data_IF_761378205771
#
_entry.id   IF_761378205771
#
_cell.length_a   1.000
_cell.length_b   1.000
_cell.length_c   1.000
_cell.angle_alpha   90.00
_cell.angle_beta   90.00
_cell.angle_gamma   90.00
#
_symmetry.space_group_name_H-M   'P 1'
#
loop_
_entity.id
_entity.type
_entity.pdbx_description
1 polymer ?
#
# COMPACT_ATOMS: atom_id res chain seq x y z
N UNK A 1 -13.14 17.40 -21.50
CA UNK A 1 -13.00 18.53 -20.32
C UNK A 1 -14.38 19.17 -20.24
N UNK A 2 -14.85 19.06 -19.13
CA UNK A 2 -15.53 19.29 -18.08
C UNK A 2 -16.20 20.54 -17.24
N UNK A 3 -16.91 21.22 -17.35
CA UNK A 3 -16.94 22.24 -16.29
C UNK A 3 -17.69 21.64 -15.02
N UNK A 4 -17.31 22.35 -13.71
CA UNK A 4 -18.06 22.14 -12.72
C UNK A 4 -19.58 21.79 -12.48
N UNK A 5 -19.97 22.49 -13.23
CA UNK A 5 -21.62 23.12 -13.11
C UNK A 5 -22.37 22.09 -13.79
N UNK A 6 -21.67 21.42 -14.60
CA UNK A 6 -22.46 20.68 -16.01
C UNK A 6 -22.22 18.67 -15.24
N UNK A 7 -20.81 19.02 -14.36
CA UNK A 7 -20.73 17.30 -13.42
C UNK A 7 -22.08 17.23 -12.87
N UNK A 8 -22.10 18.67 -11.94
CA UNK A 8 -22.70 18.83 -10.53
C UNK A 8 -24.53 18.65 -11.08
N UNK A 9 -24.93 19.22 -12.47
CA UNK A 9 -26.39 18.95 -12.89
C UNK A 9 -26.64 17.55 -13.14
N UNK A 10 -25.59 16.88 -14.21
CA UNK A 10 -25.61 15.59 -14.41
C UNK A 10 -25.62 14.70 -13.95
N UNK A 11 -24.64 14.54 -12.66
CA UNK A 11 -24.57 13.62 -11.15
C UNK A 11 -26.07 14.24 -10.05
N UNK A 12 -26.40 15.13 -9.98
CA UNK A 12 -28.03 15.78 -9.10
C UNK A 12 -26.70 15.38 -7.93
N UNK A 13 -25.79 15.68 -7.71
CA UNK A 13 -25.16 15.68 -6.46
C UNK A 13 -25.15 17.00 -6.05
N UNK A 14 -25.16 17.62 -4.55
CA UNK A 14 -24.73 18.16 -3.82
C UNK A 14 -23.40 18.65 -4.58
N UNK A 15 -23.53 20.24 -4.41
CA UNK A 15 -21.73 20.82 -4.30
C UNK A 15 -20.61 20.57 -3.68
N UNK A 16 -21.09 20.36 -2.13
CA UNK A 16 -20.13 19.97 -1.20
C UNK A 16 -19.75 18.56 -1.15
N UNK A 17 -20.30 17.66 -1.49
CA UNK A 17 -20.37 16.43 -1.77
C UNK A 17 -19.43 15.85 -3.33
N UNK A 18 -19.71 16.91 -4.26
CA UNK A 18 -19.17 16.36 -5.53
C UNK A 18 -17.50 17.52 -5.39
N UNK A 19 -17.61 18.20 -4.65
CA UNK A 19 -16.11 19.11 -4.21
C UNK A 19 -15.25 17.89 -3.80
N UNK A 20 -15.68 17.14 -2.66
CA UNK A 20 -15.01 16.18 -1.93
C UNK A 20 -14.60 14.86 -2.71
N UNK A 21 -15.63 14.65 -3.33
CA UNK A 21 -15.13 13.64 -4.34
C UNK A 21 -13.73 13.75 -5.53
N UNK A 22 -14.06 14.95 -6.01
CA UNK A 22 -13.16 15.78 -6.87
C UNK A 22 -11.75 15.63 -6.24
N UNK A 23 -11.86 16.37 -5.10
CA UNK A 23 -10.52 16.41 -4.37
C UNK A 23 -9.69 14.94 -4.10
N UNK A 24 -10.46 14.07 -3.42
CA UNK A 24 -10.12 12.91 -3.78
C UNK A 24 -9.22 12.10 -5.19
N UNK A 25 -10.15 12.80 -6.43
CA UNK A 25 -9.57 12.11 -7.72
C UNK A 25 -8.56 12.98 -8.23
N UNK A 26 -8.29 13.74 -6.88
CA UNK A 26 -6.80 15.02 -7.85
C UNK A 26 -5.88 14.82 -7.04
N UNK A 27 -6.19 14.30 -5.84
CA UNK A 27 -5.28 13.90 -4.66
C UNK A 27 -4.23 12.49 -5.14
N UNK A 28 -5.31 11.65 -5.59
CA UNK A 28 -5.39 10.38 -6.11
C UNK A 28 -4.18 10.76 -8.28
N UNK A 29 -4.18 12.02 -8.53
CA UNK A 29 -3.70 12.29 -9.50
C UNK A 29 -4.21 11.73 -11.00
N UNK A 30 -5.71 11.20 -10.52
CA UNK A 30 -6.54 11.10 -12.00
C UNK A 30 -7.37 11.88 -12.80
N UNK A 31 -7.51 12.98 -12.13
CA UNK A 31 -8.20 13.62 -12.98
C UNK A 31 -7.03 15.19 -12.41
N UNK A 32 -6.82 16.02 -13.81
CA UNK A 32 -6.47 17.70 -13.86
C UNK A 32 -7.44 18.99 -14.04
N UNK A 33 -7.22 19.63 -12.92
CA UNK A 33 -7.49 20.80 -13.26
C UNK A 33 -7.17 21.91 -14.37
N UNK A 34 -8.08 22.34 -15.08
CA UNK A 34 -7.57 23.72 -15.56
C UNK A 34 -8.36 24.83 -15.38
N UNK A 35 -8.05 26.03 -15.00
CA UNK A 35 -8.55 27.25 -14.75
C UNK A 35 -9.20 27.96 -15.95
N UNK A 36 -10.09 28.41 -16.22
CA UNK A 36 -10.30 29.46 -17.31
C UNK A 36 -10.93 30.76 -17.26
N UNK A 37 -10.54 31.89 -17.36
CA UNK A 37 -11.51 33.03 -17.42
C UNK A 37 -12.60 32.90 -18.24
N UNK A 38 -13.82 32.94 -17.61
CA UNK A 38 -15.19 32.81 -18.52
C UNK A 38 -15.89 34.09 -18.26
N UNK A 39 -16.38 35.13 -19.16
CA UNK A 39 -17.10 36.14 -19.01
C UNK A 39 -18.76 35.96 -19.05
N UNK A 40 -19.06 36.04 -17.76
CA UNK A 40 -20.27 35.41 -16.91
C UNK A 40 -21.44 36.36 -18.33
N UNK A 41 -22.69 35.46 -17.63
CA UNK A 41 -23.55 36.29 -18.23
C UNK A 41 -24.00 38.04 -17.52
N UNK A 42 -23.33 38.49 -15.95
CA UNK A 42 -23.76 39.68 -16.24
C UNK A 42 -22.48 40.67 -16.43
N UNK A 43 -21.60 39.99 -17.54
CA UNK A 43 -20.42 40.73 -17.56
C UNK A 43 -19.75 40.67 -17.20
N UNK A 44 -18.95 39.99 -16.04
CA UNK A 44 -18.16 39.73 -14.77
C UNK A 44 -16.95 38.71 -15.66
N UNK A 45 -15.98 38.75 -15.34
CA UNK A 45 -15.18 37.54 -15.64
C UNK A 45 -14.99 36.33 -14.10
N UNK A 46 -15.22 34.95 -14.46
CA UNK A 46 -15.33 33.54 -13.42
C UNK A 46 -14.68 33.18 -13.50
N UNK A 47 -13.75 32.86 -12.43
CA UNK A 47 -13.06 31.62 -12.93
C UNK A 47 -13.67 30.24 -12.74
N UNK A 48 -13.76 29.56 -13.49
CA UNK A 48 -13.76 28.50 -13.87
C UNK A 48 -13.10 26.99 -13.45
N UNK A 49 -13.69 25.87 -12.94
CA UNK A 49 -12.66 25.00 -13.12
C UNK A 49 -13.15 23.99 -13.90
N UNK A 50 -11.92 23.66 -15.11
CA UNK A 50 -12.55 22.42 -15.85
C UNK A 50 -11.60 21.47 -15.24
N UNK A 51 -12.01 20.04 -15.47
CA UNK A 51 -11.78 18.95 -15.07
C UNK A 51 -11.77 18.02 -16.16
N UNK A 52 -10.27 17.49 -16.24
CA UNK A 52 -9.89 16.34 -17.84
C UNK A 52 -9.35 14.96 -17.36
N UNK A 53 -9.35 13.84 -17.59
CA UNK A 53 -8.61 13.13 -17.20
C UNK A 53 -7.37 12.56 -18.06
N UNK A 54 -5.73 12.67 -17.87
CA UNK A 54 -4.55 13.30 -18.63
C UNK A 54 -4.49 11.46 -18.60
N UNK A 55 -4.53 10.84 -19.71
CA UNK A 55 -4.61 9.40 -19.84
C UNK A 55 -3.40 8.86 -19.90
N UNK A 56 -1.94 9.65 -20.09
CA UNK A 56 -0.78 9.77 -19.77
C UNK A 56 -0.43 9.79 -18.38
N UNK A 57 -0.72 10.57 -17.62
CA UNK A 57 -0.46 10.85 -16.23
C UNK A 57 -1.32 9.74 -15.27
N UNK A 58 -3.06 9.26 -15.88
CA UNK A 58 -3.48 8.56 -15.05
C UNK A 58 -2.43 6.69 -15.09
N UNK A 59 -2.07 6.46 -16.67
CA UNK A 59 -1.56 4.95 -16.76
C UNK A 59 -0.10 5.43 -15.97
N UNK A 60 0.49 6.01 -15.38
CA UNK A 60 1.73 6.21 -14.65
C UNK A 60 1.28 6.23 -13.17
N UNK A 61 -0.13 6.43 -12.93
CA UNK A 61 -0.59 6.72 -11.66
C UNK A 61 -0.72 4.98 -11.35
N UNK A 62 -0.88 4.55 -11.82
CA UNK A 62 -1.75 2.99 -11.73
C UNK A 62 -1.21 2.00 -11.53
N UNK A 63 0.41 2.08 -12.66
CA UNK A 63 1.33 1.49 -12.83
C UNK A 63 1.96 1.36 -11.30
N UNK A 64 2.24 2.79 -10.88
CA UNK A 64 2.90 3.24 -9.44
C UNK A 64 2.11 2.77 -8.59
N UNK A 65 1.03 3.00 -8.22
CA UNK A 65 0.08 2.19 -7.22
C UNK A 65 0.23 0.59 -6.93
N UNK A 66 -0.27 0.06 -8.19
CA UNK A 66 0.04 -1.33 -8.29
C UNK A 66 1.55 -2.44 -7.82
N UNK A 67 2.63 -1.42 -8.48
CA UNK A 67 4.12 -1.85 -8.27
C UNK A 67 4.16 -1.31 -6.26
N UNK A 68 3.58 -0.56 -5.94
CA UNK A 68 3.54 -0.44 -4.36
C UNK A 68 3.24 -1.03 -3.69
N UNK A 69 2.03 -1.85 -4.00
CA UNK A 69 0.86 -3.11 -3.62
C UNK A 69 2.04 -3.84 -3.70
N UNK A 70 1.95 -4.33 -4.62
CA UNK A 70 3.11 -5.42 -4.87
C UNK A 70 4.19 -5.93 -3.88
N UNK A 71 5.21 -4.34 -4.00
CA UNK A 71 6.63 -4.64 -2.63
C UNK A 71 6.13 -4.51 -1.51
N UNK A 72 5.07 -4.30 -1.35
CA UNK A 72 4.37 -3.88 0.60
C UNK A 72 3.91 -5.37 0.86
N UNK A 73 3.39 -6.08 -0.39
CA UNK A 73 3.43 -7.89 0.05
C UNK A 73 4.31 -8.81 0.22
N UNK A 74 5.28 -8.36 -0.89
CA UNK A 74 6.86 -8.87 -0.40
C UNK A 74 7.29 -8.56 0.67
N UNK A 75 7.03 -7.45 0.81
CA UNK A 75 8.44 -6.77 2.12
C UNK A 75 7.13 -7.81 3.83
N UNK A 76 5.80 -7.81 3.36
CA UNK A 76 5.23 -8.47 4.31
C UNK A 76 5.32 -9.92 4.55
N UNK A 77 5.29 -10.44 3.45
CA UNK A 77 6.05 -11.55 3.42
C UNK A 77 7.35 -12.13 4.21
N UNK A 78 7.99 -10.98 3.37
CA UNK A 78 9.66 -11.24 4.12
C UNK A 78 10.14 -11.06 5.24
N UNK A 79 9.02 -10.11 6.14
CA UNK A 79 9.02 -9.77 7.36
C UNK A 79 8.24 -10.99 7.95
N UNK A 80 7.34 -11.56 7.45
CA UNK A 80 6.93 -12.81 8.29
C UNK A 80 7.99 -13.98 8.12
N UNK A 81 8.87 -14.05 7.22
CA UNK A 81 10.25 -15.19 7.18
C UNK A 81 10.72 -14.79 8.20
N UNK A 82 11.30 -13.46 8.26
CA UNK A 82 12.67 -13.39 9.19
C UNK A 82 12.59 -13.08 10.33
N UNK A 83 11.34 -13.47 11.27
CA UNK A 83 11.16 -13.60 12.40
C UNK A 83 11.72 -13.91 13.29
N UNK A 84 11.94 -12.83 14.97
CA UNK A 84 12.52 -14.11 15.68
C UNK A 84 11.87 -15.54 16.41
N UNK A 85 12.63 -16.25 16.45
CA UNK A 85 11.42 -17.72 16.60
C UNK A 85 12.35 -17.55 17.87
N UNK A 86 12.92 -17.58 18.46
CA UNK A 86 13.53 -17.63 20.02
C UNK A 86 13.40 -16.55 20.46
N UNK A 87 13.10 -16.59 22.40
CA UNK A 87 13.11 -15.19 22.83
C UNK A 87 13.41 -15.18 24.27
N UNK A 88 14.86 -15.16 25.23
CA UNK A 88 14.89 -15.12 26.24
C UNK A 88 13.78 -14.38 27.41
N UNK A 89 13.60 -14.92 28.24
CA UNK A 89 12.67 -14.50 29.51
C UNK A 89 13.68 -14.02 30.20
N UNK A 90 14.84 -13.78 30.20
CA UNK A 90 15.73 -13.03 31.36
C UNK A 90 15.93 -11.63 30.80
N UNK A 91 16.68 -11.63 29.44
CA UNK A 91 16.81 -10.00 28.97
C UNK A 91 15.91 -10.00 28.04
N UNK A 92 14.83 -10.42 27.67
CA UNK A 92 13.71 -9.98 26.49
C UNK A 92 14.80 -10.16 25.59
N UNK A 93 15.68 -10.56 24.54
CA UNK A 93 16.33 -10.50 23.43
C UNK A 93 16.07 -11.51 22.94
N UNK A 94 15.08 -11.07 21.44
CA UNK A 94 14.81 -11.93 20.53
C UNK A 94 16.09 -13.01 19.66
N UNK A 95 15.75 -13.97 19.22
CA UNK A 95 16.42 -14.73 18.45
C UNK A 95 16.21 -15.12 17.12
N UNK A 96 16.86 -15.33 15.93
CA UNK A 96 16.23 -16.18 14.90
C UNK A 96 16.22 -17.26 14.47
N UNK A 97 16.04 -18.51 13.53
CA UNK A 97 16.16 -19.27 13.08
C UNK A 97 17.84 -19.55 13.08
N UNK A 98 18.18 -18.37 12.07
CA UNK A 98 19.79 -18.43 11.85
C UNK A 98 21.07 -17.94 12.77
N UNK A 99 20.30 -17.75 13.93
CA UNK A 99 21.17 -18.08 15.42
C UNK A 99 21.67 -18.70 15.84
N UNK A 100 20.25 -20.03 15.76
CA UNK A 100 20.21 -20.95 16.53
C UNK A 100 21.43 -22.06 16.68
N UNK A 101 22.68 -21.80 15.92
CA UNK A 101 23.87 -22.72 16.06
C UNK A 101 24.95 -22.03 16.82
N UNK A 102 24.28 -20.73 17.12
CA UNK A 102 25.24 -19.61 18.61
C UNK A 102 24.94 -19.61 19.79
N UNK A 103 23.30 -20.48 19.62
CA UNK A 103 22.47 -20.23 20.71
C UNK A 103 22.75 -21.68 21.39
N UNK A 104 22.86 -22.99 20.81
CA UNK A 104 22.98 -24.38 20.73
C UNK A 104 24.44 -24.46 21.65
N UNK A 105 24.12 -24.97 23.74
CA UNK A 105 24.96 -25.56 24.13
C UNK A 105 25.39 -27.50 23.83
N UNK A 106 26.35 -27.54 23.50
CA UNK A 106 26.58 -28.66 23.72
C UNK A 106 26.68 -29.74 24.59
N UNK A 107 26.83 -28.52 25.98
CA UNK A 107 26.88 -29.81 27.41
C UNK A 107 26.02 -30.13 27.94
N UNK A 108 24.67 -28.89 27.61
CA UNK A 108 23.59 -29.39 28.40
C UNK A 108 22.63 -30.08 27.15
N UNK A 109 22.62 -29.68 26.26
CA UNK A 109 21.61 -29.84 24.82
C UNK A 109 20.60 -29.06 24.64
N UNK A 110 20.69 -27.77 25.33
CA UNK A 110 20.01 -26.74 25.52
C UNK A 110 20.00 -25.22 24.69
N UNK A 111 19.01 -24.56 24.31
CA UNK A 111 19.36 -23.62 23.56
C UNK A 111 19.59 -22.30 24.80
N UNK A 112 20.72 -21.87 24.38
CA UNK A 112 21.07 -20.51 25.95
C UNK A 112 21.39 -19.57 25.03
N UNK A 113 21.15 -18.32 25.98
CA UNK A 113 20.77 -16.84 25.54
C UNK A 113 22.60 -16.34 25.36
N UNK A 114 23.46 -16.07 24.19
CA UNK A 114 24.64 -15.42 24.49
C UNK A 114 24.90 -14.21 25.30
N UNK A 115 23.82 -13.72 25.75
CA UNK A 115 23.85 -12.40 26.60
C UNK A 115 23.86 -12.79 28.43
N UNK A 116 23.14 -13.10 28.54
CA UNK A 116 23.07 -14.01 29.84
C UNK A 116 22.99 -15.24 30.37
N UNK A 117 23.21 -16.76 29.59
CA UNK A 117 23.36 -18.19 29.77
C UNK A 117 22.15 -18.10 30.53
N UNK A 118 20.89 -18.17 30.19
CA UNK A 118 19.51 -18.56 30.22
C UNK A 118 18.91 -19.24 29.25
N UNK A 119 18.41 -20.04 29.54
CA UNK A 119 17.66 -20.95 28.65
C UNK A 119 16.78 -20.46 27.61
N UNK A 120 17.05 -20.12 26.47
CA UNK A 120 15.87 -19.36 25.44
C UNK A 120 14.54 -19.94 25.07
N UNK A 121 13.12 -19.86 24.71
CA UNK A 121 11.92 -20.08 24.37
C UNK A 121 11.61 -19.78 23.11
N UNK A 122 10.65 -20.58 22.43
CA UNK A 122 10.11 -20.31 21.47
C UNK A 122 9.16 -19.14 21.29
N UNK A 123 9.27 -18.29 20.43
CA UNK A 123 8.36 -17.17 20.47
C UNK A 123 6.99 -17.48 19.70
N UNK A 124 6.47 -18.20 20.54
CA UNK A 124 5.21 -18.57 19.73
C UNK A 124 4.07 -17.05 18.91
N UNK A 125 4.19 -16.43 19.60
CA UNK A 125 3.48 -14.85 18.94
C UNK A 125 4.18 -14.71 17.94
N UNK A 126 5.37 -14.66 17.34
CA UNK A 126 6.34 -14.53 16.00
C UNK A 126 5.83 -15.98 15.38
N UNK A 127 4.87 -16.26 15.67
CA UNK A 127 4.19 -17.55 14.48
C UNK A 127 4.09 -16.45 12.96
N UNK A 128 4.31 -16.73 11.75
CA UNK A 128 3.77 -16.15 10.73
C UNK A 128 1.99 -16.67 11.02
N UNK A 129 1.38 -15.81 10.40
CA UNK A 129 -0.16 -16.55 9.73
C UNK A 129 -0.03 -17.00 8.47
N UNK A 130 -0.28 -17.99 8.28
CA UNK A 130 -0.73 -18.78 7.46
C UNK A 130 -1.20 -18.48 6.06
N UNK A 131 -1.67 -17.19 6.48
CA UNK A 131 -2.39 -16.39 5.38
C UNK A 131 -1.29 -14.88 4.33
N UNK A 132 0.07 -15.49 4.70
CA UNK A 132 0.82 -14.08 4.14
C UNK A 132 1.05 -14.61 2.76
N UNK A 133 1.05 -15.38 2.32
CA UNK A 133 1.79 -16.72 1.36
C UNK A 133 0.57 -17.34 0.13
N UNK A 134 -0.72 -17.05 0.83
CA UNK A 134 -1.65 -16.88 -0.01
C UNK A 134 -2.30 -15.65 -0.72
N UNK A 135 -2.16 -14.72 0.23
CA UNK A 135 -2.41 -12.99 -0.11
C UNK A 135 -1.83 -13.17 -1.30
N UNK A 136 -0.38 -13.14 -1.82
CA UNK A 136 0.17 -12.55 -2.43
C UNK A 136 0.19 -13.37 -4.20
N UNK A 137 -0.38 -15.29 -4.26
CA UNK A 137 -1.04 -15.88 -5.36
C UNK A 137 -2.33 -14.85 -5.07
N UNK A 138 -3.02 -14.61 -4.68
CA UNK A 138 -4.07 -14.28 -4.81
C UNK A 138 -4.32 -12.69 -5.21
N UNK A 139 -3.29 -11.87 -5.39
CA UNK A 139 -3.44 -10.37 -5.82
C UNK A 139 -2.29 -10.79 -7.02
N UNK A 140 -1.68 -11.58 -7.34
CA UNK A 140 -1.26 -11.77 -8.82
C UNK A 140 -2.64 -12.33 -9.96
N UNK A 141 -3.08 -13.27 -9.10
CA UNK A 141 -4.48 -13.68 -10.20
C UNK A 141 -5.58 -12.73 -10.01
N UNK A 142 -5.75 -11.95 -9.17
CA UNK A 142 -6.88 -10.67 -9.35
C UNK A 142 -6.08 -9.51 -10.53
N UNK A 143 -4.79 -9.79 -10.33
CA UNK A 143 -4.24 -8.09 -11.21
C UNK A 143 -3.89 -8.94 -12.48
N UNK A 144 -3.61 -9.70 -12.40
CA UNK A 144 -3.23 -10.24 -14.15
C UNK A 144 -3.97 -9.80 -15.37
N UNK A 145 -5.12 -9.60 -15.32
CA UNK A 145 -5.99 -8.77 -16.40
C UNK A 145 -5.74 -7.05 -16.80
N UNK A 146 -5.32 -6.50 -15.73
CA UNK A 146 -4.95 -5.16 -15.32
C UNK A 146 -3.26 -5.16 -15.86
N UNK A 147 -2.76 -6.06 -15.30
CA UNK A 147 -1.08 -5.88 -15.97
C UNK A 147 -0.77 -6.40 -17.54
N UNK A 148 -2.25 -7.20 -18.23
CA UNK A 148 -1.78 -7.24 -19.48
C UNK A 148 -2.56 -6.40 -20.08
N UNK A 149 -3.76 -5.69 -19.49
CA UNK A 149 -4.07 -4.00 -20.56
C UNK A 149 -3.15 -3.09 -20.71
N UNK A 150 -2.07 -3.06 -19.01
CA UNK A 150 -1.31 -2.09 -18.97
C UNK A 150 -0.34 -2.22 -19.77
N UNK A 151 0.30 -3.34 -20.31
CA UNK A 151 1.29 -4.00 -21.38
C UNK A 151 1.18 -3.59 -22.56
N UNK A 152 -0.82 -3.09 -23.04
CA UNK A 152 -0.72 -2.86 -24.75
C UNK A 152 -0.41 -1.63 -24.64
N UNK A 153 -0.47 -0.93 -23.42
CA UNK A 153 -0.80 0.83 -24.06
C UNK A 153 0.99 1.12 -23.20
#
# INVERSE_FOLDING_TARGET
CMREDDICELLKFDRKMLRARIAVLKNDKFIQVRLRMETGIDGKAQKVNYYFINYKSFVNVVKYKLDLMRKRLETEERDATSRASFKCPGCLKTFTDLEADQLFDFMTSEFRCTYCSRVVEEDLSALPKKDSRLLLAKFNEQLDPLYILLREV
#
